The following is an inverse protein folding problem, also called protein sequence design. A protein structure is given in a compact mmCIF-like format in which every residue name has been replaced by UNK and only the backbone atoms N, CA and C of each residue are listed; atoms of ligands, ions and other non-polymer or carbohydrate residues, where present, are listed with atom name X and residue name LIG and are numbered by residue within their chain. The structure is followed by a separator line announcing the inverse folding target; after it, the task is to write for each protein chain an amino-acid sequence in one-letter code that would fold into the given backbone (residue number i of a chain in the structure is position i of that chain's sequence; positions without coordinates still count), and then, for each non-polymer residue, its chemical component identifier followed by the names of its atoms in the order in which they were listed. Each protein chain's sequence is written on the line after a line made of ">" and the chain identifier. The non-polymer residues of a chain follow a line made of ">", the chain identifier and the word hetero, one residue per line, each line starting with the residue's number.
data_IF_517632938767
#
_entry.id   IF_517632938767
#
_cell.length_a   1.000
_cell.length_b   1.000
_cell.length_c   1.000
_cell.angle_alpha   90.00
_cell.angle_beta   90.00
_cell.angle_gamma   90.00
#
_symmetry.space_group_name_H-M   'P 1'
#
loop_
_entity.id
_entity.type
_entity.pdbx_description
1 polymer ?
#
# COMPACT_ATOMS: atom_id res chain seq x y z
N UNK A 1 -18.50 -0.10 5.40
CA UNK A 1 -19.43 -1.47 4.79
C UNK A 1 -18.06 -2.06 4.15
N UNK A 2 -18.11 -3.47 4.52
CA UNK A 2 -17.37 -4.71 4.12
C UNK A 2 -17.71 -5.42 3.05
N UNK A 3 -17.31 -5.52 1.69
CA UNK A 3 -18.21 -6.23 0.82
C UNK A 3 -18.27 -7.72 1.61
N UNK A 4 -17.20 -8.48 2.44
CA UNK A 4 -17.45 -9.44 3.54
C UNK A 4 -18.90 -10.12 4.23
N UNK A 5 -19.52 -8.67 4.75
CA UNK A 5 -20.99 -8.76 5.54
C UNK A 5 -22.16 -9.00 3.86
N UNK A 6 -21.86 -8.69 2.75
CA UNK A 6 -22.84 -9.34 1.91
C UNK A 6 -22.64 -10.38 1.48
N UNK A 7 -21.26 -11.02 1.08
CA UNK A 7 -21.40 -12.38 0.69
C UNK A 7 -21.75 -13.27 1.65
N UNK A 8 -22.03 -13.04 2.92
CA UNK A 8 -22.14 -14.50 4.08
C UNK A 8 -24.02 -13.94 4.20
N UNK A 9 -24.52 -13.39 3.59
CA UNK A 9 -25.92 -13.58 3.70
C UNK A 9 -26.62 -12.72 5.09
N UNK A 10 -25.17 -12.43 5.83
CA UNK A 10 -25.97 -11.38 7.05
C UNK A 10 -26.34 -10.51 7.01
N UNK A 11 -27.48 -9.64 7.63
CA UNK A 11 -28.50 -8.92 7.60
C UNK A 11 -27.25 -7.49 8.23
N UNK A 12 -27.69 -6.33 7.85
CA UNK A 12 -26.94 -5.00 8.79
C UNK A 12 -27.26 -4.78 9.48
N UNK A 13 -28.88 -5.20 10.39
CA UNK A 13 -29.87 -5.41 11.75
C UNK A 13 -28.99 -6.28 12.51
N UNK A 14 -27.95 -7.34 11.92
CA UNK A 14 -27.45 -8.23 12.83
C UNK A 14 -25.51 -8.14 13.28
N UNK A 15 -25.43 -6.91 13.04
CA UNK A 15 -24.18 -6.48 13.22
C UNK A 15 -23.93 -5.03 14.38
N UNK A 16 -23.77 -5.03 15.67
CA UNK A 16 -23.50 -4.30 16.67
C UNK A 16 -22.55 -3.51 16.65
N UNK A 17 -22.08 -2.30 16.35
CA UNK A 17 -21.11 -1.38 16.79
C UNK A 17 -21.12 -1.63 18.11
N UNK A 18 -19.68 -1.45 18.69
CA UNK A 18 -19.51 -1.67 20.11
C UNK A 18 -20.11 -0.14 20.40
N UNK A 19 -20.08 1.22 20.01
CA UNK A 19 -19.94 2.41 19.94
C UNK A 19 -21.75 2.42 20.49
N UNK A 20 -22.83 1.72 19.82
CA UNK A 20 -24.13 1.68 20.27
C UNK A 20 -24.43 1.16 21.44
N UNK A 21 -24.08 2.51 22.24
CA UNK A 21 -24.97 2.21 24.01
C UNK A 21 -26.50 1.41 24.33
N UNK A 22 -27.09 2.19 23.05
CA UNK A 22 -28.54 1.63 23.13
C UNK A 22 -29.33 0.55 22.29
N UNK A 23 -28.36 -0.66 22.00
CA UNK A 23 -28.71 -1.76 21.59
C UNK A 23 -29.65 -2.60 22.25
N UNK A 24 -30.67 -2.77 21.81
CA UNK A 24 -31.91 -3.13 22.56
C UNK A 24 -31.83 -5.02 21.49
N UNK A 25 -31.81 -5.99 22.25
CA UNK A 25 -31.52 -6.85 21.45
C UNK A 25 -33.14 -7.72 20.86
N UNK A 26 -32.79 -8.29 19.58
CA UNK A 26 -34.14 -8.95 18.62
C UNK A 26 -35.07 -9.59 19.82
N UNK A 27 -36.28 -9.08 19.26
CA UNK A 27 -37.43 -9.33 19.78
C UNK A 27 -38.39 -10.70 19.77
N UNK A 28 -39.12 -11.53 20.29
CA UNK A 28 -39.85 -12.73 19.78
C UNK A 28 -39.85 -13.45 18.54
N UNK A 29 -39.12 -13.85 17.72
CA UNK A 29 -39.55 -14.37 16.66
C UNK A 29 -38.12 -14.55 15.59
N UNK A 30 -36.70 -14.66 16.52
CA UNK A 30 -35.90 -14.47 15.64
C UNK A 30 -34.77 -15.65 15.27
N UNK A 31 -34.56 -15.39 14.13
CA UNK A 31 -33.86 -16.37 12.93
C UNK A 31 -32.32 -16.13 13.27
N UNK A 32 -31.63 -15.20 14.18
CA UNK A 32 -29.95 -15.22 14.84
C UNK A 32 -29.23 -15.21 14.05
N UNK A 33 -28.24 -14.49 14.48
CA UNK A 33 -26.97 -14.22 14.52
C UNK A 33 -26.46 -13.04 15.20
N UNK A 34 -25.92 -12.79 16.26
CA UNK A 34 -25.34 -11.28 17.32
C UNK A 34 -23.97 -11.28 16.74
N UNK A 35 -23.49 -10.80 15.81
CA UNK A 35 -22.22 -10.13 15.27
C UNK A 35 -21.78 -9.14 15.84
N UNK A 36 -20.86 -8.90 16.89
CA UNK A 36 -20.02 -8.16 17.43
C UNK A 36 -18.33 -7.51 16.76
N UNK A 37 -18.29 -6.38 16.21
CA UNK A 37 -17.16 -6.30 16.40
C UNK A 37 -15.81 -5.30 17.09
N UNK A 38 -14.87 -5.85 17.35
CA UNK A 38 -14.25 -4.49 18.48
C UNK A 38 -13.31 -3.75 17.41
N UNK A 39 -13.86 -2.60 16.93
CA UNK A 39 -13.12 -1.63 15.95
C UNK A 39 -11.70 -2.17 15.00
N UNK A 40 -10.48 -1.55 15.34
CA UNK A 40 -9.58 -2.18 13.99
C UNK A 40 -8.31 -1.55 14.98
N UNK A 41 -7.05 -2.25 14.85
CA UNK A 41 -5.96 -1.41 14.68
C UNK A 41 -5.74 -1.22 16.29
N UNK A 42 -6.26 -2.13 17.49
CA UNK A 42 -6.06 -2.30 18.65
C UNK A 42 -6.24 -0.19 19.13
N UNK A 43 -6.76 0.42 18.55
CA UNK A 43 -7.71 1.51 19.12
C UNK A 43 -8.87 1.31 19.92
N UNK A 44 -9.00 0.37 19.66
CA UNK A 44 -10.19 0.21 20.95
C UNK A 44 -10.40 -1.15 21.28
N UNK A 45 -10.86 -1.04 22.81
CA UNK A 45 -11.08 -2.44 23.41
C UNK A 45 -12.49 -2.42 23.65
N UNK A 46 -13.09 -3.38 23.40
CA UNK A 46 -14.56 -3.38 23.88
C UNK A 46 -14.64 -4.57 25.31
N UNK A 47 -15.33 -4.69 26.35
CA UNK A 47 -15.89 -5.53 26.68
C UNK A 47 -17.51 -5.32 27.04
N UNK A 48 -17.54 -6.84 26.63
CA UNK A 48 -19.37 -6.98 26.16
C UNK A 48 -19.70 -7.83 27.20
N UNK A 49 -21.17 -8.05 28.09
CA UNK A 49 -21.54 -8.91 28.88
C UNK A 49 -22.86 -9.30 28.25
N UNK A 50 -22.77 -10.20 28.62
CA UNK A 50 -24.34 -10.60 27.47
C UNK A 50 -24.73 -11.81 28.58
N UNK A 51 -26.08 -10.97 29.03
CA UNK A 51 -27.34 -11.73 29.80
C UNK A 51 -27.51 -12.60 28.95
N UNK A 52 -28.17 -13.87 29.28
CA UNK A 52 -28.62 -15.13 28.40
C UNK A 52 -29.86 -15.84 29.40
N UNK A 53 -30.53 -15.99 28.95
CA UNK A 53 -31.85 -16.66 29.50
C UNK A 53 -32.56 -17.96 29.25
N UNK A 54 -33.08 -18.80 29.17
CA UNK A 54 -33.60 -20.22 29.23
C UNK A 54 -34.77 -20.02 28.16
N UNK A 55 -34.93 -20.88 27.09
CA UNK A 55 -36.00 -20.86 26.24
C UNK A 55 -36.63 -22.16 26.63
N UNK A 56 -37.95 -21.73 27.42
CA UNK A 56 -38.56 -22.52 27.79
C UNK A 56 -39.42 -23.51 26.39
N UNK A 57 -39.18 -23.55 25.37
CA UNK A 57 -39.83 -24.47 24.52
C UNK A 57 -38.91 -24.53 23.52
N UNK A 58 -37.35 -24.91 23.69
CA UNK A 58 -36.20 -24.59 22.66
C UNK A 58 -35.78 -26.46 22.70
N UNK A 59 -36.13 -26.65 21.47
CA UNK A 59 -35.72 -28.08 20.74
C UNK A 59 -34.00 -28.16 20.09
N UNK A 60 -33.75 -26.98 19.79
CA UNK A 60 -32.52 -26.51 19.02
C UNK A 60 -31.70 -25.46 20.06
N UNK A 61 -32.25 -24.64 20.10
CA UNK A 61 -31.46 -23.62 21.30
C UNK A 61 -31.83 -23.54 22.32
N UNK A 62 -31.36 -24.08 24.15
CA UNK A 62 -31.42 -23.89 24.85
C UNK A 62 -31.41 -22.55 25.68
N UNK A 63 -30.67 -21.74 25.17
CA UNK A 63 -30.44 -20.35 25.74
C UNK A 63 -30.70 -19.15 24.49
N UNK A 64 -31.13 -17.64 25.03
CA UNK A 64 -31.42 -16.80 24.12
C UNK A 64 -30.97 -15.55 24.43
N UNK A 65 -29.84 -14.59 24.10
CA UNK A 65 -29.41 -13.38 24.03
C UNK A 65 -30.74 -12.48 25.20
N UNK A 66 -30.81 -12.02 26.07
CA UNK A 66 -31.71 -11.63 26.68
C UNK A 66 -31.22 -10.05 27.04
N UNK A 67 -29.79 -9.82 27.21
CA UNK A 67 -29.18 -8.49 27.22
C UNK A 67 -27.75 -8.28 26.82
N UNK A 68 -26.96 -7.21 25.75
CA UNK A 68 -25.96 -7.07 26.03
C UNK A 68 -25.67 -5.68 26.33
N UNK A 69 -24.29 -5.58 26.94
CA UNK A 69 -23.96 -4.78 27.89
C UNK A 69 -22.21 -4.04 27.05
N UNK A 70 -22.06 -2.92 27.13
CA UNK A 70 -21.04 -2.48 26.45
C UNK A 70 -20.52 -1.12 27.24
N UNK A 71 -19.26 -1.86 28.42
CA UNK A 71 -18.81 -0.33 28.83
C UNK A 71 -17.78 -0.49 28.00
N UNK A 72 -17.63 0.62 27.22
CA UNK A 72 -16.80 1.34 26.29
C UNK A 72 -15.32 1.53 27.77
N UNK A 73 -14.37 0.56 27.33
CA UNK A 73 -12.91 0.68 27.63
C UNK A 73 -11.90 1.42 27.01
N UNK A 74 -11.79 2.72 27.93
CA UNK A 74 -10.79 3.72 27.21
C UNK A 74 -9.28 2.61 27.48
N UNK A 75 -8.94 2.49 25.66
CA UNK A 75 -7.58 1.84 25.28
C UNK A 75 -6.70 2.50 26.49
N UNK A 76 -6.62 3.81 26.39
CA UNK A 76 -5.18 4.86 26.60
C UNK A 76 -5.08 4.58 27.84
N UNK A 77 -6.08 4.72 28.75
CA UNK A 77 -6.07 4.08 30.36
C UNK A 77 -4.70 2.92 31.04
N UNK A 78 -4.79 2.20 29.83
CA UNK A 78 -3.68 1.13 29.54
C UNK A 78 -2.03 1.44 29.50
N UNK A 79 -2.08 2.78 29.12
CA UNK A 79 -0.28 2.96 29.18
C UNK A 79 0.29 3.14 29.76
N UNK A 80 0.08 2.74 31.42
CA UNK A 80 0.90 3.03 32.46
C UNK A 80 0.94 1.16 33.00
N UNK A 81 0.24 0.35 32.18
CA UNK A 81 0.90 -1.21 32.94
C UNK A 81 2.07 -1.76 32.50
N UNK A 82 2.49 -2.34 33.60
CA UNK A 82 3.16 -3.44 33.42
C UNK A 82 3.79 -3.59 32.28
N UNK A 83 2.96 -4.28 31.34
CA UNK A 83 3.16 -4.58 30.14
C UNK A 83 3.64 -3.52 29.40
N UNK A 84 3.02 -2.64 29.28
CA UNK A 84 3.45 -0.91 28.66
C UNK A 84 4.89 -1.06 28.77
N UNK A 85 5.53 -0.51 30.07
CA UNK A 85 6.79 -0.64 30.73
C UNK A 85 7.78 -1.50 29.92
N UNK A 86 6.88 -2.69 29.76
CA UNK A 86 7.91 -3.74 28.97
C UNK A 86 8.05 -4.20 27.90
N UNK A 87 6.75 -3.74 27.31
CA UNK A 87 6.99 -3.49 25.77
C UNK A 87 8.18 -1.83 25.22
N UNK A 88 7.82 -0.76 26.10
CA UNK A 88 8.66 0.56 25.54
C UNK A 88 10.24 0.00 26.15
N UNK A 89 10.87 -0.87 26.91
CA UNK A 89 12.28 -1.42 27.26
C UNK A 89 12.60 -1.73 25.80
N UNK A 90 11.69 -2.92 25.43
CA UNK A 90 12.49 -3.57 24.01
C UNK A 90 12.15 -3.06 23.02
N UNK A 91 11.00 -2.24 22.93
CA UNK A 91 11.14 -0.98 21.68
C UNK A 91 12.41 -0.22 21.55
N UNK A 92 12.59 0.24 22.80
CA UNK A 92 13.47 1.42 23.39
C UNK A 92 15.09 0.87 22.65
N UNK A 93 15.23 -0.62 23.58
CA UNK A 93 16.72 -1.57 23.59
C UNK A 93 16.80 -2.26 22.01
N UNK A 94 15.86 -2.85 21.11
CA UNK A 94 15.84 -3.39 19.88
C UNK A 94 15.74 -3.08 18.72
N UNK A 95 14.44 -2.01 18.67
CA UNK A 95 13.93 -1.39 17.44
C UNK A 95 14.23 -0.19 17.53
N UNK A 96 14.55 1.07 18.31
CA UNK A 96 14.25 2.22 18.21
C UNK A 96 15.47 2.57 17.27
N UNK A 97 16.83 2.06 17.61
CA UNK A 97 18.31 2.55 17.31
C UNK A 97 18.02 1.88 15.56
N UNK A 98 17.27 1.36 15.32
CA UNK A 98 17.50 0.80 13.44
C UNK A 98 16.32 1.68 13.30
N UNK A 99 15.30 1.71 13.61
CA UNK A 99 13.83 2.62 13.06
C UNK A 99 14.28 4.26 12.98
N UNK A 100 15.60 4.68 13.75
CA UNK A 100 15.40 5.82 13.67
C UNK A 100 16.64 6.47 12.51
N UNK A 101 17.24 5.34 11.88
CA UNK A 101 18.67 4.91 11.28
C UNK A 101 18.00 6.03 9.69
N UNK A 102 17.69 7.53 9.61
CA UNK A 102 17.88 7.96 8.12
C UNK A 102 18.35 7.20 6.91
N UNK A 103 17.22 7.51 6.26
CA UNK A 103 17.62 6.88 5.13
C UNK A 103 17.13 7.47 3.79
N UNK A 104 16.33 8.98 3.90
CA UNK A 104 16.81 10.10 3.03
C UNK A 104 16.06 11.58 3.41
N UNK A 105 15.94 12.41 2.66
CA UNK A 105 15.45 13.34 3.23
C UNK A 105 14.26 14.05 1.93
N UNK A 106 13.05 14.46 2.38
CA UNK A 106 12.11 15.46 1.52
C UNK A 106 12.92 16.66 1.14
N UNK A 107 12.39 17.08 0.30
CA UNK A 107 12.83 18.89 -0.08
C UNK A 107 12.36 19.72 0.60
N UNK A 108 13.15 20.64 0.63
CA UNK A 108 12.73 21.90 1.63
C UNK A 108 11.04 22.44 0.95
N UNK A 109 10.30 22.77 1.91
CA UNK A 109 8.92 22.91 1.36
C UNK A 109 8.15 21.92 0.87
N UNK A 110 8.41 21.02 0.79
CA UNK A 110 7.72 19.67 0.84
C UNK A 110 6.72 19.04 1.88
N UNK A 111 5.27 18.87 2.51
CA UNK A 111 4.96 18.47 3.58
C UNK A 111 5.27 16.86 3.32
N UNK A 112 5.28 16.46 4.88
CA UNK A 112 5.71 15.11 4.98
C UNK A 112 4.20 14.12 4.98
N UNK A 113 3.38 14.85 4.72
CA UNK A 113 2.07 14.35 4.32
C UNK A 113 2.18 13.90 3.03
N UNK A 114 3.13 14.20 2.14
CA UNK A 114 3.07 13.33 0.92
C UNK A 114 3.65 11.98 0.97
N UNK A 115 4.49 11.74 1.94
CA UNK A 115 4.43 10.11 2.04
C UNK A 115 3.54 9.21 3.42
N UNK A 116 2.58 10.31 3.75
CA UNK A 116 1.66 9.59 4.83
C UNK A 116 0.38 8.83 3.75
N UNK A 117 -0.13 8.45 3.98
CA UNK A 117 -1.09 7.99 2.91
C UNK A 117 -2.34 8.35 4.02
N UNK A 118 -2.96 9.22 3.80
CA UNK A 118 -3.25 10.14 4.63
C UNK A 118 -4.74 9.45 4.13
N UNK A 119 -5.81 9.37 5.10
CA UNK A 119 -7.44 9.04 4.91
C UNK A 119 -7.11 7.49 4.10
N UNK A 120 -6.34 6.99 4.33
CA UNK A 120 -6.09 5.44 3.23
C UNK A 120 -6.72 5.73 1.89
N UNK A 121 -5.94 6.79 1.08
CA UNK A 121 -6.48 7.34 0.04
C UNK A 121 -6.18 6.59 -0.78
N UNK A 122 -5.01 5.68 -0.94
CA UNK A 122 -4.52 4.90 -1.97
C UNK A 122 -5.38 3.53 -2.22
N UNK A 123 -6.04 3.35 -1.45
CA UNK A 123 -7.43 2.41 -1.18
C UNK A 123 -8.79 2.94 -1.82
N UNK A 124 -8.45 3.96 -2.77
CA UNK A 124 -9.74 4.58 -3.53
C UNK A 124 -9.07 5.16 -4.52
N UNK A 125 -8.07 5.89 -4.89
CA UNK A 125 -7.65 6.63 -6.38
C UNK A 125 -6.17 6.34 -5.84
N UNK A 126 -5.51 6.50 -7.54
CA UNK A 126 -4.00 6.88 -7.25
C UNK A 126 -3.86 8.32 -6.54
N UNK A 127 -2.32 7.66 -5.90
CA UNK A 127 -2.04 8.69 -5.25
C UNK A 127 -0.42 8.79 -5.35
N UNK A 128 0.05 10.01 -5.19
CA UNK A 128 1.60 10.38 -5.13
C UNK A 128 2.52 9.50 -4.93
N UNK A 129 2.31 8.81 -3.72
CA UNK A 129 2.78 7.91 -2.68
C UNK A 129 2.84 6.26 -3.19
N UNK A 130 1.91 6.14 -3.98
CA UNK A 130 1.31 5.10 -4.66
C UNK A 130 2.39 5.05 -6.17
N UNK A 131 2.12 5.79 -6.46
CA UNK A 131 3.29 5.71 -8.03
C UNK A 131 4.42 5.92 -7.91
N UNK A 132 5.04 6.65 -6.67
CA UNK A 132 6.40 6.80 -6.11
C UNK A 132 6.96 5.11 -5.85
N UNK A 133 6.39 4.73 -4.81
CA UNK A 133 6.45 3.22 -4.56
C UNK A 133 6.58 2.39 -5.85
N UNK A 134 5.38 2.16 -6.54
CA UNK A 134 5.48 1.52 -8.05
C UNK A 134 6.44 1.41 -8.83
N UNK A 135 6.64 2.66 -9.10
CA UNK A 135 8.03 3.28 -9.73
C UNK A 135 9.18 2.89 -9.20
N UNK A 136 9.52 2.97 -8.05
CA UNK A 136 10.66 2.41 -7.26
C UNK A 136 10.71 1.04 -7.06
N UNK A 137 9.60 0.35 -7.60
CA UNK A 137 9.74 -1.12 -7.63
C UNK A 137 10.12 -1.91 -9.44
N UNK A 138 9.48 -1.22 -9.66
CA UNK A 138 10.54 -0.99 -11.54
C UNK A 138 12.07 -0.59 -11.59
N UNK A 139 12.31 0.92 -10.88
CA UNK A 139 13.64 0.97 -10.59
C UNK A 139 14.61 0.46 -10.15
N UNK A 140 13.79 -0.39 -9.07
CA UNK A 140 14.53 -1.87 -8.20
C UNK A 140 15.11 -2.52 -8.73
N UNK A 141 14.40 -3.26 -9.69
CA UNK A 141 14.50 -4.69 -10.37
C UNK A 141 15.55 -4.31 -12.10
N UNK A 142 15.46 -2.84 -12.23
CA UNK A 142 16.71 -2.27 -13.20
C UNK A 142 18.32 -2.17 -13.08
N UNK A 143 17.74 -1.66 -11.79
CA UNK A 143 19.34 -1.72 -10.72
C UNK A 143 20.02 -2.74 -10.17
N UNK A 144 19.15 -3.36 -9.74
CA UNK A 144 19.58 -4.57 -8.93
C UNK A 144 19.16 -6.53 -9.48
N UNK A 145 18.55 -6.42 -10.45
CA UNK A 145 18.54 -7.50 -11.33
C UNK A 145 19.99 -8.15 -11.58
N UNK A 146 19.69 -9.50 -11.39
CA UNK A 146 21.29 -9.97 -11.69
C UNK A 146 20.93 -10.88 -12.83
N UNK A 147 22.09 -11.34 -13.68
CA UNK A 147 22.21 -12.65 -14.12
C UNK A 147 21.62 -14.27 -13.97
N UNK A 148 21.07 -13.81 -12.52
CA UNK A 148 20.02 -15.28 -12.25
C UNK A 148 18.70 -14.96 -12.15
N UNK A 149 18.14 -13.81 -12.41
CA UNK A 149 16.84 -13.29 -12.26
C UNK A 149 16.08 -12.50 -13.61
N UNK A 150 14.74 -13.60 -13.93
CA UNK A 150 14.56 -13.16 -15.50
C UNK A 150 14.84 -11.81 -16.22
N UNK A 151 15.10 -11.36 -16.89
CA UNK A 151 15.01 -9.92 -17.51
C UNK A 151 13.84 -9.84 -18.18
N UNK A 152 13.03 -8.54 -17.76
CA UNK A 152 11.88 -8.11 -18.00
C UNK A 152 12.34 -6.85 -18.97
N UNK A 153 10.87 -7.29 -19.68
CA UNK A 153 11.06 -6.09 -20.83
C UNK A 153 9.28 -5.45 -20.98
N UNK A 154 9.29 -4.46 -20.69
CA UNK A 154 8.93 -2.93 -20.21
C UNK A 154 7.43 -4.28 -19.14
N UNK A 155 8.00 -4.09 -17.76
CA UNK A 155 7.34 -4.54 -16.89
C UNK A 155 6.23 -3.77 -16.05
N UNK A 156 4.97 -4.52 -16.07
CA UNK A 156 4.25 -3.68 -15.11
C UNK A 156 4.42 -4.12 -13.73
N UNK A 157 4.53 -3.00 -12.84
CA UNK A 157 4.67 -3.64 -11.61
C UNK A 157 2.62 -3.02 -10.88
N UNK A 158 2.28 -4.33 -10.01
CA UNK A 158 1.16 -4.37 -9.37
C UNK A 158 1.33 -4.59 -8.24
N UNK A 159 0.57 -3.47 -7.06
CA UNK A 159 0.02 -4.17 -5.78
C UNK A 159 -1.13 -3.61 -5.49
N UNK A 160 -1.80 -3.23 -4.20
CA UNK A 160 -2.69 -3.42 -3.68
C UNK A 160 -2.87 -1.64 -2.56
N UNK A 161 -3.39 -0.42 -2.47
CA UNK A 161 -3.28 0.37 -1.84
C UNK A 161 -3.50 -0.04 -0.33
N UNK A 162 -4.28 -1.56 -0.15
CA UNK A 162 -4.18 -1.75 1.23
C UNK A 162 -2.82 -2.43 1.75
N UNK A 163 -2.08 -2.73 0.98
CA UNK A 163 -0.28 -2.63 1.34
C UNK A 163 -0.10 -1.17 1.35
N UNK A 164 -0.02 -0.36 1.56
CA UNK A 164 0.14 1.40 2.13
C UNK A 164 -0.37 1.48 3.20
N UNK A 165 0.20 1.52 4.04
CA UNK A 165 0.00 1.74 5.68
C UNK A 165 -0.08 2.97 5.89
N UNK A 166 -0.60 3.63 6.84
CA UNK A 166 -1.23 4.97 7.17
C UNK A 166 0.69 6.12 7.35
N UNK A 167 1.16 5.19 7.73
CA UNK A 167 2.74 5.42 8.08
C UNK A 167 2.67 6.23 9.42
N UNK A 168 3.83 6.94 9.75
CA UNK A 168 4.12 7.13 11.30
C UNK A 168 3.35 8.69 11.18
N UNK A 169 2.86 8.75 12.69
CA UNK A 169 1.99 9.82 12.40
C UNK A 169 2.96 11.54 12.29
N UNK A 170 4.43 10.93 13.17
CA UNK A 170 5.19 11.62 13.03
C UNK A 170 6.20 12.33 11.33
N UNK A 171 6.12 11.81 10.38
CA UNK A 171 6.68 11.95 9.45
C UNK A 171 7.06 13.72 9.43
N UNK A 172 8.39 13.98 10.14
CA UNK A 172 8.83 15.86 10.32
C UNK A 172 9.16 15.74 9.08
N UNK A 173 9.08 17.20 8.79
CA UNK A 173 9.45 17.77 7.51
C UNK A 173 11.28 17.54 7.06
N UNK A 174 11.53 16.87 6.31
CA UNK A 174 13.13 17.15 6.25
C UNK A 174 13.33 15.46 6.44
N UNK A 175 13.80 15.04 6.98
CA UNK A 175 14.13 13.86 7.29
C UNK A 175 13.14 12.56 7.42
N UNK A 176 13.74 11.52 6.31
CA UNK A 176 12.54 10.01 6.61
C UNK A 176 13.73 9.17 7.27
N UNK A 177 13.17 8.30 8.01
CA UNK A 177 13.65 7.16 8.58
C UNK A 177 13.33 5.71 7.95
N UNK A 178 14.72 5.12 8.35
CA UNK A 178 14.24 3.47 7.93
C UNK A 178 12.64 3.16 8.78
N UNK A 179 12.29 3.84 10.15
CA UNK A 179 11.21 3.37 10.43
C UNK A 179 9.96 4.19 9.91
N UNK A 180 9.98 4.65 8.87
CA UNK A 180 8.96 5.96 8.43
C UNK A 180 8.42 4.85 7.26
N UNK A 181 9.61 4.26 6.52
CA UNK A 181 9.11 3.49 5.38
C UNK A 181 8.85 2.33 5.75
N UNK A 182 9.61 1.18 6.80
CA UNK A 182 8.39 0.38 7.73
C UNK A 182 7.52 0.36 8.01
N UNK A 183 7.25 1.58 8.53
CA UNK A 183 5.89 1.38 8.84
C UNK A 183 4.70 1.62 7.92
N UNK A 184 5.22 2.70 7.11
CA UNK A 184 4.97 2.76 5.27
C UNK A 184 4.36 1.30 4.85
N UNK A 185 5.19 0.20 4.95
CA UNK A 185 5.25 -1.13 3.94
C UNK A 185 5.40 -2.10 5.16
N UNK A 186 4.72 -2.01 6.03
CA UNK A 186 5.28 -3.16 7.52
C UNK A 186 4.85 -4.07 6.49
N UNK A 187 4.75 -5.03 5.85
CA UNK A 187 5.23 -6.68 5.41
C UNK A 187 6.14 -7.08 4.98
N UNK A 188 6.32 -8.39 5.45
CA UNK A 188 7.84 -8.99 4.61
C UNK A 188 7.69 -9.57 3.61
N UNK A 189 6.72 -9.02 2.51
CA UNK A 189 6.70 -9.57 1.25
C UNK A 189 7.29 -9.48 0.21
N UNK A 190 8.50 -10.68 0.04
CA UNK A 190 9.18 -10.69 -1.24
C UNK A 190 8.67 -10.36 -2.47
N UNK A 191 9.51 -9.75 -3.29
CA UNK A 191 9.40 -9.56 -5.17
C UNK A 191 8.51 -10.73 -5.41
N UNK A 192 8.33 -10.36 -6.53
CA UNK A 192 7.89 -11.86 -7.50
C UNK A 192 7.78 -11.06 -9.12
N UNK A 193 8.70 -11.95 -10.09
CA UNK A 193 8.73 -11.41 -11.37
C UNK A 193 7.62 -12.70 -11.64
N UNK A 194 6.48 -12.72 -12.84
CA UNK A 194 5.92 -13.54 -13.64
C UNK A 194 5.76 -13.42 -15.08
N UNK A 195 5.18 -14.51 -15.86
CA UNK A 195 4.68 -13.75 -17.10
C UNK A 195 3.44 -14.16 -17.10
N UNK A 196 2.41 -13.25 -17.71
CA UNK A 196 1.01 -13.39 -17.39
C UNK A 196 0.38 -13.31 -18.46
N UNK A 197 -0.59 -14.06 -19.30
CA UNK A 197 -1.40 -13.59 -20.26
C UNK A 197 -2.26 -12.13 -20.38
N UNK A 198 -2.28 -11.20 -21.34
CA UNK A 198 -2.87 -10.03 -21.41
C UNK A 198 -4.60 -10.03 -21.00
N UNK A 199 -5.12 -11.51 -20.87
CA UNK A 199 -6.70 -11.42 -20.93
C UNK A 199 -6.45 -11.84 -19.40
N UNK A 200 -5.63 -12.50 -18.43
CA UNK A 200 -5.51 -12.33 -17.14
C UNK A 200 -5.40 -11.08 -16.27
N UNK A 201 -4.28 -10.36 -16.98
CA UNK A 201 -3.90 -9.18 -16.47
C UNK A 201 -5.32 -8.32 -16.48
N UNK A 202 -5.95 -8.35 -17.31
CA UNK A 202 -7.03 -7.33 -17.61
C UNK A 202 -7.81 -7.84 -16.04
N UNK A 203 -7.92 -9.21 -16.36
CA UNK A 203 -8.67 -9.43 -15.06
C UNK A 203 -8.55 -9.49 -13.84
N UNK A 204 -6.92 -9.25 -13.74
CA UNK A 204 -6.15 -8.47 -12.39
C UNK A 204 -7.49 -7.10 -11.98
N UNK A 205 -7.62 -6.06 -13.30
CA UNK A 205 -7.46 -5.17 -12.56
C UNK A 205 -9.12 -4.96 -12.36
N UNK A 206 -9.65 -6.12 -13.33
CA UNK A 206 -11.22 -6.27 -12.92
C UNK A 206 -11.73 -6.54 -11.30
N UNK A 207 -10.56 -7.39 -11.08
CA UNK A 207 -10.73 -8.16 -9.20
C UNK A 207 -10.66 -6.57 -8.71
N UNK A 208 -9.30 -6.01 -8.93
CA UNK A 208 -8.97 -4.95 -7.85
C UNK A 208 -9.63 -3.63 -8.02
N UNK A 209 -10.50 -3.72 -8.99
CA UNK A 209 -11.81 -2.42 -9.59
C UNK A 209 -13.64 -2.92 -9.21
N UNK A 210 -12.86 -4.32 -8.03
CA UNK A 210 -14.66 -4.77 -7.75
C UNK A 210 -15.55 -4.18 -7.03
N UNK A 211 -14.51 -3.28 -6.07
CA UNK A 211 -15.01 -2.33 -4.73
C UNK A 211 -15.20 -0.69 -5.23
N UNK A 212 -15.01 -0.51 -6.50
CA UNK A 212 -14.64 0.86 -7.07
C UNK A 212 -13.65 1.88 -6.18
N UNK A 213 -14.29 2.97 -5.50
CA UNK A 213 -13.63 3.63 -5.01
C UNK A 213 -14.30 3.61 -3.26
N UNK A 214 -14.70 2.32 -2.54
CA UNK A 214 -15.15 1.96 -1.79
C UNK A 214 -13.40 1.85 -0.62
N UNK A 215 -13.21 2.27 0.59
CA UNK A 215 -12.51 1.71 0.96
C UNK A 215 -11.89 0.30 1.10
N UNK A 216 -11.32 -0.56 0.20
CA UNK A 216 -11.53 -1.53 0.17
C UNK A 216 -9.42 -1.71 -0.28
N UNK A 217 -9.29 -2.56 0.41
CA UNK A 217 -7.18 -2.97 0.15
C UNK A 217 -7.56 -3.24 -1.11
N UNK A 218 -8.13 -3.56 -2.27
CA UNK A 218 -7.52 -4.15 -3.52
C UNK A 218 -7.26 -2.51 -4.28
N UNK A 219 -7.76 -1.55 -4.56
CA UNK A 219 -7.78 -1.19 -5.37
C UNK A 219 -6.33 -1.06 -6.12
N UNK A 220 -6.02 -0.94 -6.89
CA UNK A 220 -4.21 -1.30 -7.52
C UNK A 220 -3.80 0.17 -7.43
N UNK A 221 -2.34 -0.27 -7.01
CA UNK A 221 -1.01 0.80 -7.22
C UNK A 221 -0.38 0.30 -8.03
N UNK A 222 -0.02 0.96 -9.24
CA UNK A 222 1.02 0.50 -10.45
C UNK A 222 1.92 1.13 -11.18
N UNK A 223 2.76 1.06 -11.34
CA UNK A 223 3.72 1.24 -12.80
C UNK A 223 3.77 0.58 -14.29
N UNK A 224 4.31 1.13 -15.44
CA UNK A 224 4.60 0.70 -16.66
C UNK A 224 2.78 0.89 -17.39
N UNK A 225 1.98 0.87 -16.75
CA UNK A 225 0.70 0.44 -17.40
C UNK A 225 -0.56 1.53 -17.08
N UNK A 226 -1.36 1.87 -18.21
CA UNK A 226 -2.25 2.65 -17.74
C UNK A 226 -3.99 2.01 -17.86
N UNK A 227 -4.55 2.16 -17.11
CA UNK A 227 -5.95 1.53 -16.66
C UNK A 227 -6.92 2.50 -16.86
N UNK A 228 -8.09 2.42 -18.11
CA UNK A 228 -9.34 3.21 -17.59
C UNK A 228 -10.43 1.89 -17.04
N UNK A 229 -11.08 2.56 -16.66
CA UNK A 229 -12.10 2.27 -15.85
C UNK A 229 -13.36 2.83 -15.58
N UNK A 230 -14.47 2.22 -15.23
CA UNK A 230 -16.01 2.51 -14.87
C UNK A 230 -16.49 2.39 -13.76
N UNK A 231 -16.41 2.66 -12.46
CA UNK A 231 -17.37 2.29 -11.25
C UNK A 231 -18.83 2.32 -11.59
N UNK A 232 -19.27 2.56 -12.75
CA UNK A 232 -20.94 2.52 -12.90
C UNK A 232 -21.04 1.09 -13.43
N UNK A 233 -20.28 0.71 -14.28
CA UNK A 233 -20.29 -0.87 -14.89
C UNK A 233 -20.90 -1.77 -14.04
N UNK A 234 -21.61 -2.77 -14.23
CA UNK A 234 -20.76 -4.38 -13.60
C UNK A 234 -19.88 -4.44 -13.23
N UNK A 235 -19.95 -5.88 -12.51
CA UNK A 235 -18.53 -5.90 -11.93
C UNK A 235 -18.16 -6.56 -13.52
N UNK A 236 -16.40 -7.22 -13.65
CA UNK A 236 -16.40 -7.78 -15.33
C UNK A 236 -16.38 -6.88 -16.52
N UNK A 237 -17.01 -5.79 -15.75
CA UNK A 237 -16.91 -4.92 -17.29
C UNK A 237 -16.72 -3.00 -16.90
N UNK A 238 -15.78 -3.02 -15.78
CA UNK A 238 -15.30 -1.88 -15.19
C UNK A 238 -14.06 -1.19 -16.21
N UNK A 239 -13.29 -2.42 -16.54
CA UNK A 239 -12.49 -1.91 -17.28
C UNK A 239 -12.54 -2.01 -18.68
N UNK A 240 -11.63 -0.57 -18.83
CA UNK A 240 -12.09 -0.03 -20.40
C UNK A 240 -11.07 -0.50 -20.87
N UNK A 241 -9.68 0.27 -20.96
CA UNK A 241 -8.77 0.00 -21.47
C UNK A 241 -7.36 -0.25 -20.58
N UNK A 242 -6.62 -1.14 -20.88
CA UNK A 242 -5.20 -1.40 -20.42
C UNK A 242 -4.17 -1.50 -21.69
N UNK A 243 -3.15 -0.36 -21.32
CA UNK A 243 -2.27 0.19 -22.26
C UNK A 243 -0.91 0.26 -21.22
N UNK A 244 0.04 -0.17 -21.99
CA UNK A 244 1.68 -0.42 -21.66
C UNK A 244 2.10 1.04 -21.76
N UNK A 245 2.88 1.62 -20.84
CA UNK A 245 3.13 2.84 -21.40
C UNK A 245 4.46 2.31 -22.24
N UNK A 246 5.01 3.45 -23.31
CA UNK A 246 5.94 2.68 -24.30
C UNK A 246 7.72 3.49 -24.01
N UNK A 247 8.48 2.37 -24.23
CA UNK A 247 9.79 2.41 -24.24
C UNK A 247 10.68 3.11 -24.94
N UNK A 248 10.20 4.76 -24.62
CA UNK A 248 11.21 5.50 -25.23
C UNK A 248 11.57 6.81 -24.77
N UNK A 249 12.40 6.65 -23.89
CA UNK A 249 12.79 8.11 -23.31
C UNK A 249 14.48 8.67 -24.22
N UNK A 250 15.14 7.50 -24.97
CA UNK A 250 16.33 7.78 -25.81
C UNK A 250 16.12 8.50 -26.61
N UNK A 251 15.00 8.63 -27.52
CA UNK A 251 15.11 9.23 -29.08
C UNK A 251 14.19 10.71 -29.04
N UNK A 252 13.13 10.94 -27.72
CA UNK A 252 12.43 12.30 -27.70
C UNK A 252 11.25 12.00 -28.51
N UNK A 253 10.74 10.95 -29.18
CA UNK A 253 9.92 10.67 -30.11
C UNK A 253 8.73 10.17 -29.01
N UNK A 254 7.39 11.22 -29.45
CA UNK A 254 6.32 10.30 -28.82
C UNK A 254 5.79 9.44 -29.19
N UNK A 255 5.46 7.92 -28.17
CA UNK A 255 5.33 6.86 -28.50
C UNK A 255 4.04 6.43 -28.34
N UNK A 256 2.59 6.04 -28.54
CA UNK A 256 1.40 6.16 -27.90
C UNK A 256 1.54 4.92 -26.89
N UNK A 257 0.71 4.92 -26.02
CA UNK A 257 0.38 3.83 -25.23
C UNK A 257 -0.13 2.47 -25.52
N UNK A 258 0.51 1.34 -25.27
CA UNK A 258 0.02 0.09 -26.79
C UNK A 258 -1.09 -0.75 -25.56
N UNK A 259 -2.49 -0.81 -26.16
CA UNK A 259 -3.13 -1.44 -25.69
C UNK A 259 -2.76 -3.37 -25.74
N UNK A 260 -2.77 -4.11 -24.71
CA UNK A 260 -2.63 -5.28 -24.33
C UNK A 260 -3.24 -6.24 -25.27
N UNK A 261 -3.23 -6.85 -25.75
CA UNK A 261 -3.63 -8.29 -26.41
C UNK A 261 -4.11 -9.45 -25.74
N UNK A 262 -4.98 -10.09 -25.78
CA UNK A 262 -5.29 -10.88 -24.83
C UNK A 262 -4.62 -12.70 -24.70
N UNK A 263 -3.92 -12.87 -25.78
CA UNK A 263 -3.01 -14.03 -26.45
C UNK A 263 -1.78 -13.68 -26.15
N UNK A 264 -1.32 -12.27 -25.74
CA UNK A 264 0.20 -12.17 -25.54
C UNK A 264 0.56 -12.25 -24.05
N UNK A 265 1.89 -12.69 -23.71
CA UNK A 265 2.57 -12.27 -22.65
C UNK A 265 3.10 -11.29 -22.15
N UNK A 266 2.52 -11.05 -20.79
CA UNK A 266 3.24 -9.48 -20.24
C UNK A 266 4.19 -9.92 -19.10
N UNK A 267 5.47 -9.06 -18.64
CA UNK A 267 6.14 -9.13 -17.87
C UNK A 267 5.40 -8.61 -16.56
N UNK A 268 5.08 -9.26 -15.39
CA UNK A 268 4.85 -8.70 -14.32
C UNK A 268 5.49 -8.75 -13.09
N UNK A 269 5.70 -7.15 -12.30
CA UNK A 269 6.44 -7.29 -10.64
C UNK A 269 5.25 -7.56 -9.75
N UNK A 270 5.42 -8.01 -8.52
CA UNK A 270 4.16 -7.54 -7.96
C UNK A 270 5.40 -8.30 -6.10
N UNK A 271 4.11 -8.61 -5.36
CA UNK A 271 5.30 -9.02 -4.15
C UNK A 271 4.13 -10.43 -3.89
N UNK A 272 4.57 -11.72 -2.87
CA UNK A 272 4.24 -12.51 -2.50
C UNK A 272 2.98 -12.50 -2.17
N UNK A 273 2.20 -11.64 -1.46
CA UNK A 273 0.69 -11.06 -0.93
C UNK A 273 -0.14 -11.76 -2.16
N UNK A 274 0.35 -11.11 -3.39
CA UNK A 274 -0.62 -10.77 -4.47
C UNK A 274 -0.43 -11.97 -5.19
N UNK A 275 0.84 -12.55 -5.92
CA UNK A 275 1.24 -13.69 -6.09
C UNK A 275 0.02 -15.15 -5.68
N UNK A 276 0.53 -14.81 -4.16
CA UNK A 276 -0.70 -16.21 -3.90
C UNK A 276 -2.40 -15.58 -4.03
N UNK A 277 -2.56 -14.79 -4.16
CA UNK A 277 -4.04 -14.25 -4.50
C UNK A 277 -4.60 -13.33 -3.35
N UNK A 278 -4.05 -12.91 -3.05
CA UNK A 278 -4.32 -11.83 -1.86
C UNK A 278 -5.27 -10.74 -2.28
N UNK A 279 -6.47 -9.88 -1.10
CA UNK A 279 -6.98 -8.86 -1.69
C UNK A 279 -8.02 -9.61 -2.55
N UNK A 280 -8.45 -10.64 -2.82
CA UNK A 280 -9.09 -11.65 -3.64
C UNK A 280 -8.55 -11.47 -5.56
N UNK A 281 -7.50 -11.15 -5.66
CA UNK A 281 -7.01 -10.72 -7.28
C UNK A 281 -6.67 -12.28 -7.90
N UNK A 282 -7.82 -12.96 -8.25
CA UNK A 282 -7.86 -14.57 -8.18
C UNK A 282 -7.08 -14.92 -9.37
N UNK A 283 -6.77 -13.96 -10.28
CA UNK A 283 -5.97 -14.66 -11.66
C UNK A 283 -4.22 -14.90 -11.34
N UNK A 284 -3.78 -14.65 -10.31
CA UNK A 284 -2.75 -14.71 -9.99
C UNK A 284 -2.33 -16.17 -9.27
N UNK A 285 -3.83 -16.91 -8.53
CA UNK A 285 -3.78 -17.92 -8.23
C UNK A 285 -3.58 -19.05 -8.67
N UNK A 286 -3.78 -19.52 -10.50
CA UNK A 286 -3.27 -20.07 -11.35
C UNK A 286 -1.81 -20.05 -11.46
N UNK A 287 -1.33 -19.28 -11.40
CA UNK A 287 0.42 -18.73 -11.81
C UNK A 287 0.83 -19.47 -10.43
N UNK A 288 0.78 -18.89 -8.85
CA UNK A 288 1.20 -19.53 -8.10
C UNK A 288 1.15 -21.08 -7.96
N UNK A 289 0.02 -21.22 -7.78
CA UNK A 289 -0.61 -23.39 -7.85
C UNK A 289 1.17 -23.63 -9.15
N UNK A 290 1.06 -22.99 -10.22
CA UNK A 290 1.90 -23.56 -11.53
C UNK A 290 3.27 -23.44 -11.20
N UNK A 291 3.36 -22.61 -10.42
CA UNK A 291 5.57 -21.83 -9.62
C UNK A 291 5.54 -21.08 -11.14
N UNK A 292 4.73 -20.51 -11.69
CA UNK A 292 5.02 -19.73 -12.89
C UNK A 292 5.61 -18.48 -12.79
N UNK A 293 6.54 -18.39 -11.62
CA UNK A 293 6.75 -16.88 -10.89
C UNK A 293 8.54 -17.03 -10.39
N UNK A 294 9.32 -16.40 -10.51
CA UNK A 294 10.23 -16.08 -9.67
C UNK A 294 10.43 -15.35 -8.58
N UNK A 295 10.44 -15.74 -7.62
CA UNK A 295 10.57 -15.53 -5.80
C UNK A 295 11.75 -14.72 -5.94
N UNK A 296 11.99 -13.44 -4.95
CA UNK A 296 12.99 -12.94 -4.61
C UNK A 296 12.93 -13.25 -3.17
N UNK A 297 14.72 -12.68 -3.08
CA UNK A 297 14.78 -12.75 -1.72
C UNK A 297 14.73 -11.39 -0.74
N UNK A 298 14.30 -10.35 -1.80
CA UNK A 298 13.77 -8.94 -1.34
C UNK A 298 12.49 -8.40 -1.14
N UNK A 299 12.27 -8.45 0.26
CA UNK A 299 10.89 -7.55 0.78
C UNK A 299 10.99 -6.55 -0.05
N UNK A 300 9.62 -6.18 0.07
CA UNK A 300 9.12 -4.81 -0.72
C UNK A 300 9.93 -3.48 0.04
N UNK A 301 9.69 -3.44 1.04
CA UNK A 301 10.12 -2.58 1.91
C UNK A 301 11.48 -2.19 1.95
N UNK A 302 12.30 -3.09 1.67
CA UNK A 302 13.53 -3.48 1.43
C UNK A 302 14.04 -2.65 0.29
N UNK A 303 13.90 -3.31 -1.20
CA UNK A 303 13.57 -2.98 -2.30
C UNK A 303 13.06 -1.36 -2.50
N UNK A 304 12.42 -0.84 -1.58
CA UNK A 304 12.39 0.50 -1.67
C UNK A 304 13.28 1.28 -0.66
N UNK A 305 13.99 0.70 0.22
CA UNK A 305 15.25 1.62 1.18
C UNK A 305 16.52 1.26 -0.05
N UNK A 306 16.56 0.24 -0.71
CA UNK A 306 17.87 0.16 -1.62
C UNK A 306 17.70 0.97 -2.84
N UNK A 307 16.43 1.16 -3.18
CA UNK A 307 16.81 2.24 -4.21
C UNK A 307 16.62 3.91 -4.03
N UNK A 308 16.14 4.37 -2.09
CA UNK A 308 16.31 5.48 -1.89
C UNK A 308 17.99 5.65 -1.64
N UNK A 309 18.50 4.39 -1.29
CA UNK A 309 19.76 4.51 -0.99
C UNK A 309 21.01 4.98 -2.72
N UNK A 310 20.39 4.08 -3.85
CA UNK A 310 21.15 4.06 -4.65
C UNK A 310 20.89 5.25 -5.44
N UNK A 311 19.89 6.16 -5.36
CA UNK A 311 19.25 7.73 -6.24
C UNK A 311 20.36 8.48 -4.97
N UNK A 312 20.37 8.48 -4.01
CA UNK A 312 21.52 9.27 -2.83
C UNK A 312 22.97 8.90 -3.87
N UNK A 313 23.44 8.23 -3.56
CA UNK A 313 24.55 7.67 -4.49
C UNK A 313 24.95 8.37 -5.65
N UNK A 314 24.03 8.24 -6.73
CA UNK A 314 23.68 8.58 -8.28
C UNK A 314 24.39 10.15 -8.02
N UNK A 315 23.29 10.66 -7.13
CA UNK A 315 23.61 12.75 -7.39
C UNK A 315 25.15 12.78 -6.59
N UNK A 316 25.57 12.05 -5.73
CA UNK A 316 26.58 12.06 -4.42
C UNK A 316 27.87 12.40 -5.93
N UNK A 317 28.02 11.28 -6.81
CA UNK A 317 28.77 11.35 -8.10
C UNK A 317 28.66 12.60 -8.60
N UNK A 318 27.35 12.77 -9.79
CA UNK A 318 27.34 13.61 -10.10
C UNK A 318 27.47 14.93 -9.81
N UNK A 319 27.38 15.31 -8.33
CA UNK A 319 28.03 16.22 -7.88
C UNK A 319 29.24 16.39 -7.61
N UNK A 320 30.14 15.61 -7.32
CA UNK A 320 31.56 15.17 -7.39
C UNK A 320 32.33 15.71 -9.18
N UNK A 321 31.53 14.96 -10.14
CA UNK A 321 32.32 15.10 -11.40
C UNK A 321 31.96 16.94 -11.86
N UNK A 322 31.24 17.39 -11.22
CA UNK A 322 31.31 18.64 -11.52
C UNK A 322 32.09 19.76 -10.77
N UNK A 323 32.56 19.24 -9.69
CA UNK A 323 33.45 20.11 -8.80
C UNK A 323 34.75 19.91 -9.30
N UNK A 324 35.39 19.11 -10.33
CA UNK A 324 36.26 19.06 -11.04
C UNK A 324 37.68 18.89 -9.81
N UNK A 325 38.06 17.69 -9.28
CA UNK A 325 39.10 17.43 -8.93
C UNK A 325 39.34 16.21 -8.00
N UNK A 326 40.01 14.83 -8.09
CA UNK A 326 40.54 14.04 -7.65
C UNK A 326 39.97 12.93 -8.15
N UNK A 327 40.47 12.14 -9.32
CA UNK A 327 40.51 10.65 -9.82
C UNK A 327 41.04 9.74 -8.41
N UNK A 328 41.89 10.15 -6.94
CA UNK A 328 42.77 9.39 -6.03
C UNK A 328 41.60 8.85 -4.99
N UNK A 329 40.22 10.14 -4.52
CA UNK A 329 39.59 9.72 -3.70
C UNK A 329 38.76 8.66 -4.22
N UNK A 330 37.95 8.47 -5.71
CA UNK A 330 36.88 7.79 -6.49
C UNK A 330 37.56 5.78 -6.63
N UNK A 331 38.68 5.98 -6.16
CA UNK A 331 39.47 4.84 -6.62
C UNK A 331 40.11 4.29 -4.83
N UNK A 332 39.87 5.17 -3.80
CA UNK A 332 40.20 4.52 -2.19
C UNK A 332 38.55 4.29 -1.92
N UNK A 333 37.52 5.43 -2.36
CA UNK A 333 35.83 5.34 -1.93
C UNK A 333 35.40 3.65 -2.95
N UNK A 334 35.55 3.16 -3.92
CA UNK A 334 35.16 2.02 -4.54
C UNK A 334 36.29 0.90 -4.30
N UNK A 335 36.86 0.79 -3.95
CA UNK A 335 37.70 -0.03 -3.15
C UNK A 335 37.73 -0.57 -2.03
N UNK A 336 36.91 0.75 -0.69
CA UNK A 336 36.13 0.29 0.63
C UNK A 336 34.98 0.26 0.71
N UNK A 337 34.05 0.28 -0.49
CA UNK A 337 32.83 -0.17 -0.35
C UNK A 337 32.58 -1.59 -1.09
N UNK A 338 33.61 -2.27 -0.92
CA UNK A 338 33.55 -3.83 -1.33
C UNK A 338 33.02 -4.78 -0.77
N UNK A 339 32.96 -4.71 1.10
CA UNK A 339 32.77 -5.85 1.78
C UNK A 339 31.27 -5.45 2.21
N UNK A 340 30.91 -3.97 2.70
CA UNK A 340 30.03 -3.84 3.41
C UNK A 340 29.24 -2.03 3.25
N UNK A 341 28.20 -1.52 3.01
CA UNK A 341 27.44 -1.49 3.20
C UNK A 341 26.66 -1.97 4.72
N UNK A 342 27.77 -1.70 5.75
CA UNK A 342 27.40 -1.51 6.62
C UNK A 342 27.99 -0.48 6.90
N UNK A 343 27.45 0.61 7.70
CA UNK A 343 27.95 2.01 8.55
C UNK A 343 29.28 3.25 7.48
N UNK A 344 28.24 4.03 7.58
CA UNK A 344 28.61 5.27 7.14
C UNK A 344 27.53 6.46 7.08
N UNK A 345 27.97 7.68 7.69
CA UNK A 345 27.84 8.66 7.82
C UNK A 345 27.41 9.36 6.23
N UNK A 346 26.60 10.40 5.69
CA UNK A 346 25.29 10.92 6.20
C UNK A 346 26.24 12.48 6.37
N UNK A 347 25.72 13.29 4.83
CA UNK A 347 25.23 14.65 5.08
C UNK A 347 25.20 15.52 3.28
N UNK A 348 25.95 14.85 2.95
CA UNK A 348 26.10 15.35 1.28
C UNK A 348 25.39 14.81 0.10
N UNK A 349 25.29 13.45 0.53
CA UNK A 349 24.20 12.58 -0.26
C UNK A 349 22.93 12.42 -0.46
N UNK A 350 22.21 13.15 0.62
CA UNK A 350 20.92 13.45 0.73
C UNK A 350 20.02 14.33 0.41
N UNK A 351 20.93 15.41 -0.13
CA UNK A 351 19.97 16.75 -0.86
C UNK A 351 19.63 16.94 -2.03
N UNK A 352 19.62 15.67 -3.00
CA UNK A 352 18.98 15.52 -4.16
C UNK A 352 18.05 14.87 -4.67
N UNK A 353 18.06 13.93 -4.03
CA UNK A 353 17.08 12.48 -3.98
C UNK A 353 15.54 13.03 -5.02
N UNK A 354 15.12 14.06 -4.35
CA UNK A 354 13.85 14.83 -4.46
C UNK A 354 13.59 15.57 -5.29
N UNK A 355 14.80 16.33 -6.15
CA UNK A 355 14.66 16.84 -7.17
C UNK A 355 14.08 16.84 -8.12
N UNK A 356 14.29 15.17 -8.40
CA UNK A 356 13.67 14.37 -9.67
C UNK A 356 12.10 14.11 -8.84
N UNK A 357 11.83 14.11 -7.77
CA UNK A 357 10.16 13.92 -7.40
C UNK A 357 9.52 15.16 -7.53
N UNK A 358 10.58 16.24 -7.02
CA UNK A 358 9.59 17.66 -7.75
C UNK A 358 9.49 17.61 -9.18
N UNK A 359 10.49 17.32 -10.00
CA UNK A 359 10.47 17.62 -11.43
C UNK A 359 9.84 16.88 -12.28
N UNK A 360 9.62 15.20 -11.13
CA UNK A 360 8.19 14.85 -12.03
C UNK A 360 7.34 14.54 -11.34
N UNK A 361 7.00 15.77 -10.65
CA UNK A 361 5.38 16.43 -9.99
C UNK A 361 5.49 17.77 -11.14
N UNK A 362 6.36 17.96 -11.46
CA UNK A 362 6.39 19.65 -12.07
C UNK A 362 5.92 18.67 -13.54
N UNK A 363 6.62 17.90 -14.01
CA UNK A 363 5.90 17.28 -15.52
C UNK A 363 5.07 16.41 -16.07
N UNK A 364 4.54 15.68 -14.72
CA UNK A 364 3.16 14.83 -14.64
C UNK A 364 2.37 16.19 -14.71
N UNK A 365 2.15 16.49 -16.02
CA UNK A 365 0.20 17.57 -16.51
C UNK A 365 -0.78 16.90 -15.44
N UNK A 366 -0.64 17.50 -14.15
CA UNK A 366 -1.82 17.29 -13.45
C UNK A 366 -3.09 17.49 -14.50
N UNK A 367 -4.22 16.18 -14.32
CA UNK A 367 -5.27 17.17 -14.88
C UNK A 367 -5.85 18.51 -13.88
N UNK A 368 -5.94 19.47 -14.11
CA UNK A 368 -7.22 20.76 -13.12
C UNK A 368 -7.40 19.44 -11.96
N UNK A 369 -6.88 20.08 -10.44
CA UNK A 369 -8.02 18.94 -9.55
C UNK A 369 -9.32 19.67 -9.64
N UNK A 370 -10.34 19.00 -10.41
CA UNK A 370 -10.98 19.62 -10.14
C UNK A 370 -12.12 18.84 -8.61
N UNK A 371 -11.80 19.72 -7.38
CA UNK A 371 -12.00 19.68 -6.04
C UNK A 371 -13.35 19.97 -6.20
N UNK A 372 -14.62 19.22 -5.97
CA UNK A 372 -15.86 19.34 -5.51
C UNK A 372 -15.63 20.03 -4.67
N UNK A 373 -16.20 22.09 -4.48
CA UNK A 373 -16.35 22.44 -3.35
C UNK A 373 -17.65 22.13 -2.61
N UNK A 374 -17.76 21.11 -1.43
CA UNK A 374 -18.75 21.11 -0.62
C UNK A 374 -19.25 22.26 -0.15
N UNK A 375 -20.19 23.18 -0.41
CA UNK A 375 -21.21 23.86 0.13
C UNK A 375 -22.49 23.61 0.40
N UNK A 376 -23.03 23.59 2.13
CA UNK A 376 -23.86 23.28 1.81
C UNK A 376 -24.76 21.71 1.99
N UNK A 377 -24.09 20.54 2.04
CA UNK A 377 -23.84 19.14 2.05
C UNK A 377 -24.40 18.58 0.83
N UNK A 378 -24.40 19.48 -0.24
CA UNK A 378 -24.67 18.90 -1.77
C UNK A 378 -23.12 19.50 -2.76
N UNK A 379 -23.00 18.20 -3.13
CA UNK A 379 -22.34 17.71 -4.58
C UNK A 379 -22.79 18.23 -5.03
N UNK A 380 -22.17 19.23 -5.91
CA UNK A 380 -22.56 20.74 -7.12
C UNK A 380 -21.21 19.96 -8.39
N UNK A 381 -21.57 19.22 -9.73
CA UNK A 381 -21.07 18.70 -10.08
C UNK A 381 -20.92 20.13 -11.17
N UNK A 382 -19.97 20.46 -11.63
CA UNK A 382 -19.66 21.66 -12.45
C UNK A 382 -20.14 21.30 -14.14
N UNK A 383 -20.83 22.51 -14.60
CA UNK A 383 -21.59 22.23 -15.99
C UNK A 383 -20.77 22.56 -17.02
N UNK A 384 -19.78 22.60 -16.82
CA UNK A 384 -18.75 23.01 -18.05
C UNK A 384 -17.73 21.92 -18.48
N UNK A 385 -18.35 20.52 -18.54
CA UNK A 385 -17.62 19.52 -19.43
C UNK A 385 -18.51 18.94 -20.67
#
# INVERSE_FOLDING_TARGET
>A
MSAYNKLMGISKESVVDPVDVNFKGPLPDDDGLLIIKSGTDFQDLSEVTIEVENKQDGKVRKKVVKSVKDPAIDAQSLHQSRMSKILKRILKREVESNMKKPVGRLPEGVSGDVLRNLDQASRRRETVLGNWIADSMIKWYDIYSTSSMPKLDRPVFIMTGGSIRSGSDEIEPGKITKGDIVQLLPFNTPLVTLKMLGKDLRSVFECAFREGNKKSGSFPVVSGVKVEWNSTKPLNERVKSVKLKSKNQATGAIQEDEEIKDDQEYDILTHTYLYEAGDGLKPFEEYSKSEKGYVTDVPIYEALLRVINAISVVDASKILESTGDNSSILDSLMARFEPYLDDMDETAASEKVFDIIAEFAKNVKLPELDIPREVDGRIIDNPNS
#
